data_IF_713421663136
#
_entry.id   IF_713421663136
#
_cell.length_a   1.000
_cell.length_b   1.000
_cell.length_c   1.000
_cell.angle_alpha   90.00
_cell.angle_beta   90.00
_cell.angle_gamma   90.00
#
_symmetry.space_group_name_H-M   'P 1'
#
loop_
_entity.id
_entity.type
_entity.pdbx_description
1 polymer ?
#
# COMPACT_ATOMS: atom_id res chain seq x y z
N UNK A 1 13.94 13.96 15.88
CA UNK A 1 15.16 13.52 15.32
C UNK A 1 15.13 13.25 13.76
N UNK A 2 16.31 13.48 12.67
CA UNK A 2 16.62 13.73 11.83
C UNK A 2 16.30 11.90 11.18
N UNK A 3 15.44 12.48 9.47
CA UNK A 3 14.65 11.23 8.69
C UNK A 3 16.23 10.10 8.42
N UNK A 4 16.02 8.86 8.62
CA UNK A 4 16.77 8.13 7.88
C UNK A 4 16.96 8.34 6.89
N UNK A 5 18.26 8.87 5.57
CA UNK A 5 18.06 8.94 4.14
C UNK A 5 18.58 7.39 4.07
N UNK A 6 17.90 6.61 2.75
CA UNK A 6 18.64 5.79 2.11
C UNK A 6 18.73 6.46 0.83
N UNK A 7 20.05 6.03 0.21
CA UNK A 7 20.34 6.21 -1.22
C UNK A 7 20.38 5.14 -2.21
N UNK A 8 19.80 5.65 -3.60
CA UNK A 8 20.06 4.47 -4.33
C UNK A 8 21.48 3.72 -4.62
N UNK A 9 21.47 2.18 -4.83
CA UNK A 9 22.39 1.80 -5.12
C UNK A 9 22.53 0.98 -6.46
N UNK A 10 23.41 0.53 -7.30
CA UNK A 10 23.34 0.28 -8.52
C UNK A 10 22.54 -1.50 -8.05
N UNK A 11 21.71 -1.67 -8.89
CA UNK A 11 21.07 -2.89 -8.67
C UNK A 11 19.88 -2.72 -7.97
N UNK A 12 19.24 -2.30 -7.74
CA UNK A 12 18.47 -1.38 -6.81
C UNK A 12 17.45 -1.81 -7.50
N UNK A 13 15.95 -3.35 -7.01
CA UNK A 13 14.19 -2.62 -7.93
C UNK A 13 13.93 -1.88 -7.81
N UNK A 14 13.18 -1.65 -8.94
CA UNK A 14 11.92 -0.44 -8.79
C UNK A 14 11.02 -1.35 -9.68
N UNK A 15 9.90 -1.20 -8.37
CA UNK A 15 8.77 -2.11 -8.92
C UNK A 15 7.71 -0.53 -8.20
N UNK A 16 6.49 -1.07 -8.62
CA UNK A 16 4.91 -0.98 -8.25
C UNK A 16 4.53 -1.35 -7.04
N UNK A 17 3.86 -1.21 -5.92
CA UNK A 17 3.30 -1.71 -4.93
C UNK A 17 2.70 -3.38 -5.19
N UNK A 18 2.61 -3.48 -6.54
CA UNK A 18 2.69 -5.09 -7.15
C UNK A 18 3.45 -5.66 -7.40
N UNK A 19 4.77 -5.53 -6.83
CA UNK A 19 6.22 -5.82 -7.32
C UNK A 19 6.01 -6.09 -9.15
N UNK A 20 5.18 -5.22 -9.71
CA UNK A 20 5.41 -5.60 -11.44
C UNK A 20 6.68 -4.06 -11.16
N UNK A 21 8.23 -4.46 -12.05
CA UNK A 21 8.86 -4.00 -12.19
C UNK A 21 8.69 -3.06 -13.56
N UNK A 22 9.50 -1.57 -13.13
CA UNK A 22 9.70 -0.86 -14.10
C UNK A 22 10.92 -0.02 -14.35
N UNK A 23 11.05 0.71 -15.32
CA UNK A 23 12.54 1.44 -15.29
C UNK A 23 12.63 2.59 -14.72
N UNK A 24 13.68 2.96 -13.71
CA UNK A 24 13.73 4.33 -12.79
C UNK A 24 13.57 5.45 -14.04
N UNK A 25 12.59 6.67 -13.68
CA UNK A 25 12.55 7.38 -14.96
C UNK A 25 13.84 9.00 -15.47
N UNK A 26 15.31 8.31 -14.54
CA UNK A 26 16.29 8.57 -14.57
C UNK A 26 16.91 8.64 -13.94
N UNK A 27 18.65 9.07 -13.99
CA UNK A 27 19.94 8.49 -12.87
C UNK A 27 19.14 8.12 -11.94
N UNK A 28 20.22 7.35 -10.80
CA UNK A 28 20.00 6.80 -9.93
C UNK A 28 21.21 7.21 -8.79
N UNK A 29 21.98 7.59 -9.64
CA UNK A 29 23.10 7.86 -8.52
C UNK A 29 22.83 9.40 -7.83
N UNK A 30 23.20 9.14 -6.52
CA UNK A 30 22.97 10.59 -5.66
C UNK A 30 21.69 10.57 -5.50
N UNK A 31 20.79 9.50 -5.66
CA UNK A 31 19.11 9.87 -5.75
C UNK A 31 18.58 9.12 -3.93
N UNK A 32 17.54 9.07 -3.48
CA UNK A 32 17.13 8.43 -2.94
C UNK A 32 16.09 7.00 -2.33
N UNK A 33 16.37 5.94 -1.99
CA UNK A 33 15.59 5.09 -2.16
C UNK A 33 13.75 5.34 -1.67
N UNK A 34 12.87 4.54 -1.91
CA UNK A 34 11.70 5.01 -1.71
C UNK A 34 11.62 4.53 -0.09
N UNK A 35 12.21 4.03 0.52
CA UNK A 35 12.42 3.49 2.21
C UNK A 35 12.83 4.46 3.07
N UNK A 36 13.43 5.59 2.32
CA UNK A 36 13.28 7.08 2.73
C UNK A 36 12.36 7.29 3.24
N UNK A 37 11.13 6.72 2.50
CA UNK A 37 9.88 7.66 3.24
C UNK A 37 8.91 6.83 3.76
N UNK A 38 9.70 5.72 4.13
CA UNK A 38 9.34 4.90 5.24
C UNK A 38 9.69 5.44 6.37
N UNK A 39 10.75 5.85 6.69
CA UNK A 39 11.66 5.94 7.71
C UNK A 39 11.07 7.53 7.89
N UNK A 40 11.07 8.21 7.10
CA UNK A 40 10.54 9.63 7.55
C UNK A 40 9.21 9.64 7.77
N UNK A 41 7.89 8.75 7.65
CA UNK A 41 6.97 8.84 8.01
C UNK A 41 7.06 8.15 9.35
N UNK A 42 7.18 7.03 9.57
CA UNK A 42 8.14 6.18 11.33
C UNK A 42 8.42 7.27 11.95
N UNK A 43 9.44 8.68 11.44
CA UNK A 43 9.85 9.43 12.31
C UNK A 43 8.95 10.38 12.37
N UNK A 44 7.97 10.82 11.77
CA UNK A 44 6.91 12.11 11.53
C UNK A 44 6.27 11.49 13.10
N UNK A 45 5.72 10.40 13.04
CA UNK A 45 4.27 9.87 13.56
C UNK A 45 5.02 9.70 14.87
N UNK A 46 5.92 9.70 15.03
CA UNK A 46 6.62 9.17 16.99
C UNK A 46 6.21 7.69 16.71
N UNK A 47 6.51 6.82 15.77
CA UNK A 47 6.08 5.65 15.76
C UNK A 47 7.61 4.93 16.86
N UNK A 48 6.75 3.86 17.53
CA UNK A 48 7.66 2.86 18.74
C UNK A 48 8.88 2.68 17.88
N UNK A 49 10.00 2.73 18.45
CA UNK A 49 11.71 2.11 18.12
C UNK A 49 11.30 0.85 17.30
N UNK A 50 10.47 -0.05 17.93
CA UNK A 50 10.74 -1.69 17.90
C UNK A 50 9.43 -1.78 16.37
N UNK A 51 8.61 -0.93 15.45
CA UNK A 51 8.31 -0.73 13.92
C UNK A 51 9.38 -0.80 12.98
N UNK A 52 10.83 -0.16 13.25
CA UNK A 52 11.69 0.56 12.17
C UNK A 52 12.54 -0.72 12.63
N UNK A 53 12.72 -1.66 14.20
CA UNK A 53 13.29 -3.00 14.07
C UNK A 53 12.47 -4.32 13.00
N UNK A 54 10.94 -4.46 13.29
CA UNK A 54 10.33 -5.27 12.80
C UNK A 54 10.59 -5.60 11.24
N UNK A 55 10.33 -3.73 10.46
CA UNK A 55 10.75 -3.71 9.35
C UNK A 55 12.45 -4.15 8.83
N UNK A 56 13.53 -4.06 9.38
CA UNK A 56 14.82 -4.26 9.04
C UNK A 56 14.63 -5.71 9.61
N UNK A 57 15.01 -6.09 10.26
CA UNK A 57 14.30 -7.86 10.26
C UNK A 57 13.45 -8.51 8.93
N UNK A 58 12.68 -8.26 8.59
CA UNK A 58 12.14 -8.56 7.17
C UNK A 58 12.61 -8.00 6.25
N UNK A 59 13.23 -7.17 5.75
CA UNK A 59 14.38 -6.81 4.66
C UNK A 59 15.24 -8.02 5.33
N UNK A 60 16.31 -8.21 6.38
CA UNK A 60 16.97 -8.96 6.21
C UNK A 60 16.98 -10.31 6.00
N UNK A 61 15.72 -10.97 6.49
CA UNK A 61 15.44 -12.21 6.32
C UNK A 61 14.29 -12.43 5.10
N UNK A 62 14.26 -11.57 4.31
CA UNK A 62 13.33 -11.61 2.95
C UNK A 62 13.93 -11.79 1.59
N UNK A 63 15.55 -10.48 2.33
CA UNK A 63 16.05 -9.65 1.08
C UNK A 63 15.35 -8.65 0.85
N UNK A 64 16.34 -7.52 -0.16
CA UNK A 64 15.69 -6.30 -0.26
C UNK A 64 14.76 -6.14 -1.12
N UNK A 65 13.57 -4.90 -1.53
CA UNK A 65 12.93 -5.12 -2.51
C UNK A 65 11.87 -6.14 -2.52
N UNK A 66 11.60 -6.81 -1.74
CA UNK A 66 10.72 -8.15 -1.48
C UNK A 66 9.68 -7.63 -0.33
N UNK A 67 9.33 -6.64 -0.04
CA UNK A 67 8.23 -5.93 0.94
C UNK A 67 7.72 -4.69 0.41
N UNK A 68 7.16 -4.91 -0.02
CA UNK A 68 6.15 -3.05 0.03
C UNK A 68 5.17 -3.25 1.12
N UNK A 69 5.61 -1.61 1.43
CA UNK A 69 5.16 -0.95 2.56
C UNK A 69 3.99 0.11 2.16
N UNK A 70 2.85 0.83 2.83
CA UNK A 70 2.03 1.53 2.56
C UNK A 70 1.97 2.55 3.83
N UNK A 71 2.01 3.64 3.95
CA UNK A 71 1.93 4.78 5.16
C UNK A 71 -0.02 5.24 4.78
N UNK A 72 -0.65 4.98 6.05
CA UNK A 72 -1.92 5.30 5.69
C UNK A 72 -2.07 6.30 6.71
N UNK A 73 -2.78 7.31 6.27
CA UNK A 73 -2.95 8.36 6.86
C UNK A 73 -5.03 8.56 7.03
N UNK A 74 -5.16 8.39 8.14
CA UNK A 74 -6.45 8.68 8.55
C UNK A 74 -6.78 9.78 9.62
N UNK A 75 -8.49 10.05 10.88
CA UNK A 75 -8.32 10.90 11.25
C UNK A 75 -7.98 10.54 12.77
N UNK A 76 -6.60 11.74 12.91
CA UNK A 76 -5.69 11.41 14.15
C UNK A 76 -4.61 10.62 14.05
N UNK A 77 -4.64 10.02 13.30
CA UNK A 77 -3.19 8.81 13.43
C UNK A 77 -2.79 8.42 11.66
N UNK A 78 -1.03 8.00 11.47
CA UNK A 78 -0.62 7.49 10.82
C UNK A 78 -0.56 5.80 11.14
N UNK A 79 -1.33 4.96 10.35
CA UNK A 79 -0.24 3.52 10.32
C UNK A 79 0.11 2.82 9.25
N UNK A 80 0.74 1.87 9.40
CA UNK A 80 1.46 1.24 8.15
C UNK A 80 1.28 -0.22 7.99
N UNK A 81 1.28 -0.60 6.86
CA UNK A 81 1.23 -2.04 6.30
C UNK A 81 1.96 -2.53 4.92
N UNK A 82 2.48 -3.73 5.91
CA UNK A 82 3.35 -4.51 5.03
C UNK A 82 2.58 -5.35 3.89
N UNK A 83 3.29 -5.32 2.97
CA UNK A 83 3.01 -6.63 2.12
C UNK A 83 3.70 -7.44 1.11
N UNK A 84 3.66 -8.12 1.66
CA UNK A 84 4.51 -9.45 0.96
C UNK A 84 3.96 -10.35 -0.15
N UNK A 85 4.64 -10.27 -1.40
CA UNK A 85 3.79 -10.88 -2.95
C UNK A 85 4.96 -12.17 -3.27
N UNK A 86 4.03 -13.33 -3.22
CA UNK A 86 4.63 -14.77 -4.19
C UNK A 86 3.85 -15.10 -5.34
N UNK A 87 4.25 -14.76 -6.01
CA UNK A 87 3.26 -15.31 -7.26
C UNK A 87 3.55 -16.73 -7.75
N UNK A 88 4.56 -17.44 -6.70
CA UNK A 88 4.50 -18.70 -7.42
C UNK A 88 3.78 -19.63 -6.26
N UNK A 89 2.64 -18.94 -5.61
CA UNK A 89 1.49 -19.28 -4.88
C UNK A 89 2.02 -20.25 -4.19
N UNK A 90 1.17 -21.67 -4.49
CA UNK A 90 1.83 -22.88 -3.72
C UNK A 90 2.81 -23.29 -3.36
N UNK A 91 3.66 -22.32 -4.10
CA UNK A 91 5.36 -22.75 -4.14
C UNK A 91 5.88 -21.93 -3.81
N UNK A 92 4.99 -20.89 -3.21
CA UNK A 92 5.85 -19.63 -2.62
C UNK A 92 6.91 -20.28 -1.31
N UNK A 93 7.82 -19.05 -1.19
CA UNK A 93 9.06 -18.96 -0.30
C UNK A 93 8.84 -17.38 0.33
N UNK A 94 8.00 -16.65 0.35
CA UNK A 94 7.60 -15.67 1.00
C UNK A 94 6.27 -16.29 1.33
N UNK A 95 6.28 -17.55 2.82
CA UNK A 95 4.76 -17.98 3.16
C UNK A 95 4.29 -16.98 4.92
N UNK A 96 3.27 -16.86 4.95
CA UNK A 96 3.03 -16.73 6.65
C UNK A 96 3.65 -17.46 7.79
N UNK A 97 3.68 -18.73 7.48
CA UNK A 97 4.91 -19.48 8.61
C UNK A 97 6.27 -19.15 8.75
N UNK A 98 6.70 -18.71 7.49
CA UNK A 98 8.19 -17.92 7.09
C UNK A 98 8.12 -16.69 7.75
N UNK A 99 7.22 -15.15 7.59
CA UNK A 99 6.83 -13.86 7.87
C UNK A 99 6.57 -14.32 9.56
N UNK A 100 6.04 -15.23 10.07
CA UNK A 100 6.26 -15.48 11.67
C UNK A 100 7.01 -15.79 12.15
N UNK A 101 7.97 -16.48 11.77
CA UNK A 101 9.18 -16.94 11.79
C UNK A 101 10.22 -15.76 12.28
N UNK A 102 10.78 -15.21 10.96
CA UNK A 102 10.94 -13.32 11.01
C UNK A 102 10.67 -12.67 12.42
N UNK A 103 8.96 -13.00 12.39
CA UNK A 103 8.48 -11.79 13.57
C UNK A 103 8.60 -12.24 15.08
N UNK A 104 9.24 -14.08 14.86
CA UNK A 104 8.76 -14.45 16.18
C UNK A 104 9.50 -13.22 17.75
N UNK A 105 11.10 -12.90 17.18
CA UNK A 105 11.40 -12.49 18.46
C UNK A 105 10.61 -11.27 18.91
N UNK A 106 9.92 -10.83 18.29
CA UNK A 106 9.22 -9.26 18.33
C UNK A 106 7.74 -9.54 18.71
N UNK A 107 6.80 -10.58 18.67
CA UNK A 107 5.56 -10.80 18.88
C UNK A 107 5.29 -11.83 18.31
N UNK A 108 3.86 -12.69 19.43
CA UNK A 108 3.86 -14.00 18.84
C UNK A 108 2.64 -14.24 18.24
N UNK A 109 3.16 -15.09 16.88
CA UNK A 109 1.97 -15.28 15.65
C UNK A 109 1.20 -16.31 16.46
N UNK A 110 -0.17 -16.62 16.58
CA UNK A 110 -1.00 -18.04 16.88
C UNK A 110 -2.44 -17.46 15.72
N UNK A 111 -2.22 -18.30 14.57
CA UNK A 111 -2.72 -18.48 13.67
C UNK A 111 -3.13 -19.36 12.85
N UNK A 112 -4.50 -20.11 12.49
CA UNK A 112 -4.34 -21.38 11.94
C UNK A 112 -3.68 -21.61 10.34
N UNK A 113 -3.57 -22.75 10.02
CA UNK A 113 -2.47 -22.76 8.72
C UNK A 113 -3.86 -22.94 7.76
N UNK A 114 -2.55 -22.03 6.89
CA UNK A 114 -3.61 -22.00 5.62
C UNK A 114 -2.41 -21.84 4.07
N UNK A 115 -1.16 -23.22 4.28
CA UNK A 115 -0.30 -23.21 3.40
C UNK A 115 -0.81 -23.93 2.22
N UNK A 116 -2.26 -24.44 2.52
CA UNK A 116 -2.60 -24.59 1.56
C UNK A 116 -3.34 -24.05 0.29
N UNK A 117 -3.89 -22.73 1.15
CA UNK A 117 -4.82 -21.98 0.28
C UNK A 117 -3.70 -21.29 -1.07
N UNK A 118 -3.89 -21.18 -2.10
CA UNK A 118 -3.12 -20.87 -3.34
C UNK A 118 -2.80 -18.97 -2.99
N UNK A 119 -2.89 -18.21 -1.86
CA UNK A 119 -2.42 -16.91 -1.92
C UNK A 119 -1.35 -16.22 -2.94
N UNK A 120 -1.46 -15.63 -3.51
CA UNK A 120 -0.20 -14.47 -3.93
C UNK A 120 0.47 -13.98 -3.15
N UNK A 121 -0.30 -12.79 -2.46
CA UNK A 121 0.41 -12.08 -1.45
C UNK A 121 -0.32 -12.15 -0.31
N UNK A 122 0.19 -11.98 0.90
CA UNK A 122 -0.52 -11.39 2.33
C UNK A 122 0.11 -10.26 3.01
N UNK A 123 -0.39 -9.29 3.86
CA UNK A 123 -0.49 -7.96 4.50
C UNK A 123 -0.26 -8.66 6.03
N UNK A 124 0.36 -7.23 6.39
CA UNK A 124 0.03 -6.78 7.71
C UNK A 124 0.22 -5.91 8.52
N UNK A 125 -0.63 -5.40 9.08
CA UNK A 125 -0.63 -3.80 9.82
C UNK A 125 0.30 -3.78 11.04
N UNK A 126 0.56 -2.49 10.76
CA UNK A 126 2.03 -2.09 11.83
C UNK A 126 1.47 -1.11 12.32
N UNK A 127 0.65 -0.92 13.60
CA UNK A 127 0.63 -0.03 14.88
C UNK A 127 1.20 0.21 16.02
N UNK A 128 1.00 0.81 16.73
CA UNK A 128 1.31 1.40 18.71
C UNK A 128 1.60 0.45 19.05
N UNK A 129 0.28 -0.45 19.33
CA UNK A 129 0.00 -1.57 19.90
C UNK A 129 1.18 -2.48 19.81
N UNK A 130 1.30 -2.96 18.36
CA UNK A 130 2.15 -3.84 17.88
C UNK A 130 4.09 -3.38 18.29
N UNK A 131 4.34 -1.79 18.25
CA UNK A 131 5.15 -1.75 18.02
C UNK A 131 5.75 -1.18 19.66
N UNK A 132 4.74 -1.26 20.68
CA UNK A 132 4.50 -1.19 22.16
C UNK A 132 5.00 -2.81 22.49
N UNK A 133 4.76 -3.82 21.97
CA UNK A 133 4.48 -5.25 22.17
C UNK A 133 3.11 -5.09 23.48
N UNK A 134 2.03 -4.86 22.93
CA UNK A 134 1.33 -4.67 23.57
C UNK A 134 0.26 -5.66 23.18
N UNK A 135 0.32 -6.33 21.33
CA UNK A 135 -0.39 -7.25 20.79
C UNK A 135 0.62 -7.90 20.28
N UNK A 136 -0.16 -9.00 19.88
CA UNK A 136 0.97 -10.08 19.04
C UNK A 136 0.33 -9.93 17.68
N UNK A 137 1.08 -10.71 16.62
CA UNK A 137 0.60 -10.99 15.38
C UNK A 137 -0.49 -11.85 15.28
N UNK A 138 -2.12 -11.17 15.44
CA UNK A 138 -3.41 -11.44 15.71
C UNK A 138 -4.27 -11.46 13.90
N UNK A 139 -3.39 -10.89 13.33
CA UNK A 139 -4.14 -10.79 11.88
C UNK A 139 -3.14 -10.89 10.75
N UNK A 140 -3.14 -11.59 9.68
CA UNK A 140 -3.01 -11.52 8.28
C UNK A 140 -4.20 -11.27 7.00
N UNK A 141 -3.75 -10.01 6.54
CA UNK A 141 -4.68 -10.12 5.44
C UNK A 141 -3.85 -11.34 4.29
N UNK A 142 -4.77 -12.05 3.70
CA UNK A 142 -4.61 -12.65 2.71
C UNK A 142 -5.23 -12.59 1.36
N UNK A 143 -4.80 -12.71 0.19
CA UNK A 143 -5.02 -12.32 -1.19
C UNK A 143 -4.60 -13.48 -2.18
N UNK A 144 -5.89 -14.20 -2.55
CA UNK A 144 -6.48 -14.93 -3.71
C UNK A 144 -6.83 -14.24 -5.08
N UNK A 145 -6.48 -14.68 -6.25
CA UNK A 145 -6.54 -13.82 -7.53
C UNK A 145 -7.40 -14.56 -7.77
N UNK A 146 -8.15 -13.62 -8.68
CA UNK A 146 -9.70 -13.49 -9.27
C UNK A 146 -9.50 -13.88 -10.43
N UNK A 147 -9.96 -14.84 -11.27
CA UNK A 147 -9.94 -14.96 -12.81
C UNK A 147 -10.75 -13.76 -13.18
N UNK A 148 -10.61 -13.50 -14.22
CA UNK A 148 -12.02 -12.63 -15.26
C UNK A 148 -11.29 -11.53 -15.23
N UNK A 149 -10.42 -11.00 -15.20
CA UNK A 149 -10.40 -9.18 -15.44
C UNK A 149 -9.07 -9.32 -16.43
N UNK A 150 -9.15 -8.16 -17.32
CA UNK A 150 -7.92 -7.75 -17.99
C UNK A 150 -6.16 -7.36 -17.87
N UNK A 151 -6.29 -6.94 -16.64
CA UNK A 151 -4.85 -6.72 -15.61
C UNK A 151 -5.15 -7.63 -14.74
N UNK A 152 -5.90 -7.41 -13.90
CA UNK A 152 -5.54 -8.32 -12.55
C UNK A 152 -6.98 -8.48 -11.76
N UNK A 153 -6.90 -9.00 -10.77
CA UNK A 153 -7.88 -8.69 -9.61
C UNK A 153 -7.71 -9.75 -8.56
N UNK A 154 -8.41 -9.26 -7.35
CA UNK A 154 -7.77 -10.32 -6.23
C UNK A 154 -9.23 -9.65 -5.28
N UNK A 155 -8.74 -11.00 -4.08
CA UNK A 155 -9.72 -11.61 -3.15
C UNK A 155 -9.01 -10.94 -2.11
N UNK A 156 -9.58 -10.26 -0.83
CA UNK A 156 -8.84 -10.27 0.48
C UNK A 156 -10.04 -10.99 1.08
N UNK A 157 -9.23 -11.12 2.46
CA UNK A 157 -9.74 -12.50 3.54
C UNK A 157 -8.47 -11.82 4.63
N UNK A 158 -9.53 -11.49 6.09
CA UNK A 158 -8.91 -11.61 6.93
C UNK A 158 -8.57 -12.48 7.41
N UNK A 159 -7.29 -13.15 7.77
CA UNK A 159 -7.11 -14.18 8.79
C UNK A 159 -6.43 -13.63 10.49
N UNK A 160 -7.12 -14.58 10.93
CA UNK A 160 -7.40 -14.14 12.26
C UNK A 160 -7.65 -15.81 12.96
N UNK A 161 -7.64 -15.54 14.28
CA UNK A 161 -7.78 -17.18 15.01
C UNK A 161 -9.25 -17.70 14.67
N UNK A 162 -10.11 -16.98 14.14
CA UNK A 162 -11.29 -17.71 14.05
C UNK A 162 -11.51 -17.99 12.50
N UNK A 163 -10.47 -17.75 11.75
CA UNK A 163 -10.45 -18.28 10.07
C UNK A 163 -10.14 -16.78 9.60
N UNK A 164 -10.56 -17.73 8.17
CA UNK A 164 -11.03 -16.50 6.65
C UNK A 164 -12.12 -16.03 6.97
N UNK A 165 -12.15 -14.88 6.92
CA UNK A 165 -13.59 -14.09 6.03
C UNK A 165 -13.18 -13.23 5.65
N UNK A 166 -13.81 -13.12 3.95
CA UNK A 166 -13.77 -12.11 3.04
C UNK A 166 -13.91 -10.56 3.72
N UNK A 167 -13.19 -9.68 2.88
CA UNK A 167 -13.02 -8.56 3.39
C UNK A 167 -13.01 -7.56 1.65
N UNK A 168 -12.32 -7.86 1.22
CA UNK A 168 -12.50 -6.27 -0.15
C UNK A 168 -12.68 -7.34 -1.27
N UNK A 169 -12.73 -6.90 -2.68
CA UNK A 169 -12.40 -7.35 -4.13
C UNK A 169 -11.45 -6.27 -4.19
N UNK A 170 -10.94 -6.24 -5.24
CA UNK A 170 -10.07 -5.35 -6.40
C UNK A 170 -10.30 -5.96 -7.45
N UNK A 171 -10.72 -5.09 -8.14
CA UNK A 171 -9.79 -4.74 -10.06
C UNK A 171 -9.29 -3.64 -10.43
N UNK A 172 -8.23 -4.58 -11.34
CA UNK A 172 -7.32 -3.46 -11.96
C UNK A 172 -7.49 -3.08 -13.15
N UNK A 173 -7.11 -1.89 -13.87
CA UNK A 173 -7.32 -1.42 -14.96
C UNK A 173 -6.03 -0.66 -15.32
N UNK A 174 -6.10 -1.38 -17.06
CA UNK A 174 -4.95 0.23 -17.22
C UNK A 174 -5.71 1.82 -17.74
N UNK A 175 -4.82 2.57 -17.26
CA UNK A 175 -5.68 3.81 -16.52
C UNK A 175 -5.74 4.04 -17.87
N UNK A 176 -5.06 4.06 -19.30
CA UNK A 176 -5.34 4.66 -20.08
C UNK A 176 -6.61 4.06 -21.38
N UNK A 177 -6.47 2.61 -21.29
CA UNK A 177 -7.06 1.61 -22.11
C UNK A 177 -8.57 1.75 -21.74
N UNK A 178 -8.74 1.90 -20.17
CA UNK A 178 -9.83 1.11 -19.44
C UNK A 178 -10.84 2.15 -18.69
N UNK A 179 -10.67 3.37 -19.72
CA UNK A 179 -11.35 4.48 -18.36
C UNK A 179 -12.55 4.07 -18.83
N UNK A 180 -13.59 3.94 -19.63
CA UNK A 180 -14.23 2.82 -19.35
C UNK A 180 -15.20 2.41 -18.30
N UNK A 181 -14.24 1.30 -18.51
CA UNK A 181 -14.52 -0.03 -17.35
C UNK A 181 -14.20 0.44 -15.93
N UNK A 182 -13.34 1.50 -15.86
CA UNK A 182 -13.06 2.54 -14.59
C UNK A 182 -14.31 2.65 -14.33
N UNK A 183 -14.49 3.77 -14.95
CA UNK A 183 -15.60 4.71 -14.37
C UNK A 183 -16.83 4.16 -14.07
N UNK A 184 -17.39 2.74 -14.65
CA UNK A 184 -18.35 1.31 -14.81
C UNK A 184 -18.19 0.59 -13.62
N UNK A 185 -16.60 0.49 -13.22
CA UNK A 185 -16.72 0.14 -11.59
C UNK A 185 -16.97 0.76 -10.49
N UNK A 186 -16.33 1.62 -10.78
CA UNK A 186 -16.78 2.72 -9.54
C UNK A 186 -18.08 3.20 -9.35
N UNK A 187 -19.16 2.40 -10.08
CA UNK A 187 -20.63 3.24 -10.19
C UNK A 187 -21.07 2.00 -9.74
N UNK A 188 -20.14 0.37 -9.65
CA UNK A 188 -20.52 -0.53 -9.36
C UNK A 188 -19.95 -0.25 -7.42
N UNK A 189 -20.69 0.08 -6.71
CA UNK A 189 -20.75 0.89 -5.52
C UNK A 189 -21.89 0.61 -4.07
N UNK A 190 -21.69 -0.12 -3.22
CA UNK A 190 -22.44 -0.14 -2.33
C UNK A 190 -22.69 0.79 -1.73
N UNK A 191 -21.93 1.94 -1.36
CA UNK A 191 -21.51 2.90 -0.82
C UNK A 191 -21.87 4.29 -1.15
N UNK A 192 -22.03 4.12 -2.47
CA UNK A 192 -22.59 5.81 -3.21
C UNK A 192 -23.87 5.48 -3.77
N UNK A 193 -24.65 6.69 -3.89
CA UNK A 193 -25.74 7.20 -4.24
C UNK A 193 -25.31 7.67 -5.65
N UNK A 194 -25.39 7.00 -6.69
CA UNK A 194 -25.10 7.72 -8.13
C UNK A 194 -25.81 8.46 -8.73
N UNK A 195 -27.06 8.59 -8.27
CA UNK A 195 -28.03 10.14 -8.97
C UNK A 195 -27.69 11.43 -8.44
N UNK A 196 -27.00 11.83 -9.46
CA UNK A 196 -26.33 13.22 -9.18
C UNK A 196 -24.57 13.53 -9.13
N UNK A 197 -24.40 12.29 -9.07
CA UNK A 197 -22.58 11.92 -8.16
C UNK A 197 -21.97 12.02 -9.40
N UNK A 198 -21.06 13.45 -9.05
CA UNK A 198 -19.79 13.75 -10.38
C UNK A 198 -18.49 12.58 -9.48
N UNK A 199 -18.73 11.55 -10.54
CA UNK A 199 -17.42 10.44 -10.16
C UNK A 199 -16.14 10.73 -10.60
N UNK A 200 -16.31 11.95 -11.40
CA UNK A 200 -14.98 12.39 -12.44
C UNK A 200 -13.99 13.24 -11.13
N UNK A 201 -15.10 13.32 -9.84
CA UNK A 201 -14.68 14.23 -8.90
C UNK A 201 -13.80 13.26 -7.90
N UNK A 202 -14.18 11.54 -7.83
CA UNK A 202 -13.07 10.55 -7.02
C UNK A 202 -11.96 10.65 -7.65
N UNK A 203 -12.11 10.44 -9.96
CA UNK A 203 -10.67 9.67 -10.07
C UNK A 203 -9.55 10.95 -10.34
N UNK A 204 -9.87 12.12 -10.12
CA UNK A 204 -8.99 12.82 -9.99
C UNK A 204 -8.23 13.24 -11.63
N UNK A 205 -8.50 13.88 -12.45
CA UNK A 205 -7.68 14.14 -13.42
C UNK A 205 -6.17 14.33 -13.78
N UNK A 206 -5.73 14.67 -12.53
CA UNK A 206 -4.48 14.95 -12.26
C UNK A 206 -3.54 13.73 -11.81
N UNK A 207 -4.29 12.49 -11.18
CA UNK A 207 -3.64 11.10 -11.45
C UNK A 207 -4.12 9.90 -12.21
N UNK A 208 -5.08 10.31 -13.28
CA UNK A 208 -5.00 9.46 -14.13
C UNK A 208 -4.20 9.53 -14.84
N UNK A 209 -3.40 10.50 -15.18
CA UNK A 209 -2.03 9.96 -15.84
C UNK A 209 -1.03 9.12 -15.44
N UNK A 210 -1.34 8.11 -15.35
CA UNK A 210 -0.81 6.76 -14.04
C UNK A 210 -0.69 5.71 -14.91
N UNK A 211 -0.54 4.27 -15.09
CA UNK A 211 0.05 3.59 -15.61
C UNK A 211 -1.07 2.19 -15.19
N UNK A 212 -1.74 2.36 -13.81
CA UNK A 212 -2.70 1.16 -13.44
C UNK A 212 -3.78 2.05 -12.19
N UNK A 213 -5.19 1.82 -12.47
CA UNK A 213 -6.29 2.49 -11.97
C UNK A 213 -6.43 1.14 -10.90
N UNK A 214 -6.57 0.88 -9.71
CA UNK A 214 -7.56 -0.08 -9.09
C UNK A 214 -8.96 0.17 -8.45
N UNK A 215 -9.42 -0.12 -8.28
CA UNK A 215 -11.06 0.23 -7.69
C UNK A 215 -11.16 -1.18 -6.79
N UNK A 216 -11.73 -0.83 -5.70
CA UNK A 216 -11.69 -1.84 -4.85
C UNK A 216 -13.21 -1.54 -3.94
N UNK A 217 -14.17 -2.93 -3.81
CA UNK A 217 -15.08 -2.72 -2.48
C UNK A 217 -14.89 -3.31 -1.55
N UNK A 218 -15.06 -2.73 -0.75
CA UNK A 218 -15.29 -3.07 1.02
C UNK A 218 -15.96 -3.01 1.56
N UNK A 219 -16.17 -3.69 2.75
CA UNK A 219 -17.40 -3.64 3.78
C UNK A 219 -17.82 -2.86 4.28
N UNK A 220 -17.11 -1.35 4.18
CA UNK A 220 -17.75 -0.29 4.98
C UNK A 220 -17.21 1.39 4.01
N UNK A 221 -16.74 0.70 2.97
CA UNK A 221 -16.32 1.97 1.81
C UNK A 221 -15.84 1.67 0.75
N UNK A 222 -15.53 2.06 -0.12
CA UNK A 222 -14.45 1.45 -1.59
C UNK A 222 -13.20 2.27 -1.52
N UNK A 223 -12.28 1.88 -2.21
CA UNK A 223 -11.70 2.46 -2.21
C UNK A 223 -11.19 3.04 -3.84
N UNK A 224 -10.26 3.40 -4.05
CA UNK A 224 -9.25 3.63 -5.28
C UNK A 224 -7.54 4.07 -5.36
N UNK A 225 -7.26 3.45 -5.94
CA UNK A 225 -5.74 3.44 -6.07
C UNK A 225 -5.33 3.60 -7.29
N UNK A 226 -3.98 4.53 -7.61
CA UNK A 226 -3.14 5.41 -8.20
C UNK A 226 -1.98 4.96 -8.66
N UNK A 227 -1.31 4.08 -9.69
CA UNK A 227 0.20 2.79 -9.66
C UNK A 227 0.43 3.72 -10.54
N UNK A 228 1.59 3.92 -10.26
CA UNK A 228 3.19 4.68 -11.19
C UNK A 228 2.65 5.83 -11.64
N UNK A 229 2.37 6.66 -10.42
CA UNK A 229 2.63 8.07 -10.70
C UNK A 229 3.77 8.82 -10.33
N UNK A 230 4.16 9.53 -10.90
CA UNK A 230 5.13 10.65 -10.19
C UNK A 230 5.10 11.25 -9.18
N UNK A 231 6.12 11.87 -8.54
CA UNK A 231 6.58 12.56 -7.25
C UNK A 231 5.76 14.04 -7.49
N UNK A 232 5.41 14.31 -8.84
CA UNK A 232 4.55 15.84 -8.59
C UNK A 232 2.93 15.20 -8.31
N UNK A 233 2.99 14.53 -8.83
CA UNK A 233 1.52 13.70 -8.42
C UNK A 233 1.15 13.16 -6.65
N UNK A 234 1.52 12.70 -6.62
CA UNK A 234 2.57 12.59 -5.12
C UNK A 234 2.13 13.58 -4.09
N UNK A 235 2.94 14.58 -4.20
CA UNK A 235 3.11 16.10 -3.86
C UNK A 235 1.62 17.03 -3.78
N UNK A 236 1.08 16.53 -5.08
CA UNK A 236 -0.84 17.09 -5.20
C UNK A 236 -1.50 16.40 -4.73
N UNK A 237 -0.84 14.90 -4.56
CA UNK A 237 -2.08 14.19 -3.87
C UNK A 237 -2.06 14.71 -2.01
N UNK A 238 -0.93 14.54 -1.37
CA UNK A 238 -0.27 14.65 -0.39
C UNK A 238 -0.82 16.32 -0.03
N UNK A 239 -0.94 17.45 -0.76
CA UNK A 239 -0.97 18.74 -0.04
C UNK A 239 -2.90 18.60 -0.19
N UNK A 240 -3.80 17.65 -1.18
CA UNK A 240 -5.10 18.19 -1.55
C UNK A 240 -5.88 17.40 -0.23
N UNK A 241 -4.86 16.17 -0.01
CA UNK A 241 -5.43 15.67 1.65
C UNK A 241 -4.55 15.98 2.99
N UNK A 242 -4.02 17.15 2.46
CA UNK A 242 -3.29 17.70 3.87
C UNK A 242 -2.85 16.91 4.77
N UNK A 243 -1.52 16.27 4.25
CA UNK A 243 -1.14 15.18 4.93
C UNK A 243 0.26 16.44 5.73
N UNK A 244 0.40 16.40 6.72
CA UNK A 244 1.58 16.77 7.80
C UNK A 244 3.02 17.31 7.08
N UNK A 245 3.08 18.75 7.50
CA UNK A 245 3.95 19.36 6.33
C UNK A 245 5.20 18.99 6.54
N UNK A 246 5.67 18.43 7.63
CA UNK A 246 6.87 17.28 7.92
C UNK A 246 7.30 16.40 6.75
N UNK A 247 6.17 15.54 6.35
CA UNK A 247 5.98 14.69 5.21
C UNK A 247 6.07 15.59 3.87
N UNK A 248 5.08 16.37 3.68
CA UNK A 248 4.77 16.91 2.20
C UNK A 248 6.04 18.10 2.35
N UNK A 249 6.85 18.71 2.92
CA UNK A 249 7.81 19.35 2.87
C UNK A 249 9.29 18.40 2.90
N UNK A 250 9.23 17.58 3.48
CA UNK A 250 10.06 16.23 3.05
C UNK A 250 10.35 16.03 1.79
N UNK A 251 9.16 15.70 0.92
CA UNK A 251 9.25 15.44 -0.49
C UNK A 251 9.34 16.34 -1.42
N UNK A 252 8.88 17.57 -1.03
CA UNK A 252 8.84 18.68 -1.73
C UNK A 252 10.73 19.42 -1.87
N UNK A 253 11.29 19.22 -0.13
CA UNK A 253 12.45 19.61 -0.59
C UNK A 253 13.71 18.44 -1.46
N UNK A 254 13.11 17.22 -0.89
CA UNK A 254 14.21 16.12 -1.79
C UNK A 254 13.58 15.91 -3.67
N UNK A 255 12.41 16.65 -4.20
CA UNK A 255 11.52 16.05 -4.85
C UNK A 255 12.75 15.81 -6.06
N UNK A 256 13.59 16.52 -6.07
CA UNK A 256 14.95 15.90 -7.45
C UNK A 256 15.64 14.71 -7.26
N UNK A 257 15.58 14.59 -5.57
CA UNK A 257 16.16 13.30 -5.17
C UNK A 257 15.42 12.09 -5.23
N UNK A 258 14.09 12.14 -5.71
CA UNK A 258 12.82 11.19 -5.88
C UNK A 258 11.92 11.17 -7.31
N UNK A 259 12.38 11.92 -7.89
CA UNK A 259 11.97 12.11 -9.20
C UNK A 259 12.12 11.14 -10.36
N UNK A 260 12.88 10.46 -9.84
CA UNK A 260 13.52 8.87 -10.82
C UNK A 260 12.97 7.70 -10.46
N UNK A 261 11.56 8.10 -9.08
CA UNK A 261 10.85 6.96 -9.05
C UNK A 261 9.77 6.91 -9.69
N UNK A 262 8.89 5.82 -9.37
CA UNK A 262 7.20 6.11 -9.32
C UNK A 262 6.65 5.66 -8.24
N UNK A 263 5.41 6.31 -7.80
CA UNK A 263 4.93 6.05 -6.32
C UNK A 263 3.20 5.40 -6.85
N UNK A 264 3.06 4.70 -5.74
CA UNK A 264 1.44 4.61 -5.56
C UNK A 264 0.78 4.99 -4.52
N UNK A 265 -0.27 5.31 -4.53
CA UNK A 265 -1.21 5.93 -3.87
C UNK A 265 -2.69 5.43 -3.49
N UNK A 266 -3.67 5.65 -2.77
CA UNK A 266 -4.69 5.15 -2.81
C UNK A 266 -5.76 6.08 -1.72
N UNK A 267 -7.34 6.11 -2.11
CA UNK A 267 -7.88 6.85 -1.32
C UNK A 267 -9.28 5.66 -0.79
N UNK A 268 -9.74 5.85 0.50
CA UNK A 268 -10.85 5.07 0.61
C UNK A 268 -11.39 6.10 1.41
N UNK A 269 -12.87 6.16 0.34
CA UNK A 269 -14.30 6.86 0.49
C UNK A 269 -15.37 6.39 1.06
N UNK A 270 -16.11 7.00 0.94
CA UNK A 270 -17.79 6.88 1.90
C UNK A 270 -18.68 8.18 1.08
N UNK A 271 -19.90 8.12 1.01
CA UNK A 271 -20.76 8.86 0.71
C UNK A 271 -21.81 9.53 2.38
N UNK A 272 -21.24 11.17 2.46
CA UNK A 272 -21.60 11.68 3.29
C UNK A 272 -22.29 13.06 2.98
N UNK A 273 -23.83 12.84 3.47
CA UNK A 273 -24.59 14.16 3.07
C UNK A 273 -24.43 14.25 1.32
N UNK A 274 -24.73 13.34 0.71
CA UNK A 274 -24.50 13.30 -0.95
C UNK A 274 -23.38 13.40 -1.93
N UNK A 275 -22.24 13.53 -0.70
CA UNK A 275 -20.76 14.00 -1.47
C UNK A 275 -19.81 12.44 -1.02
N UNK A 276 -18.80 12.11 -1.83
CA UNK A 276 -18.14 11.47 -1.36
C UNK A 276 -16.96 12.19 -0.47
N UNK A 277 -16.97 11.40 1.03
CA UNK A 277 -15.75 11.45 1.70
C UNK A 277 -14.95 10.70 1.98
N UNK A 278 -13.93 11.53 1.67
CA UNK A 278 -12.12 10.13 2.17
C UNK A 278 -11.73 10.31 3.42
N UNK A 279 -11.86 9.22 3.86
CA UNK A 279 -12.06 8.45 5.30
C UNK A 279 -10.48 8.31 5.36
N UNK A 280 -9.96 8.24 4.35
CA UNK A 280 -8.41 7.05 4.45
C UNK A 280 -7.51 7.64 3.39
N UNK A 281 -6.26 7.57 2.94
CA UNK A 281 -5.13 7.46 2.31
C UNK A 281 -4.27 7.00 2.64
N UNK A 282 -3.29 6.40 1.86
CA UNK A 282 -2.00 6.33 1.38
C UNK A 282 -0.98 5.94 0.58
N UNK A 283 -0.06 6.45 0.85
CA UNK A 283 1.11 6.35 -0.25
C UNK A 283 2.24 5.07 0.05
N UNK A 284 2.38 4.59 -1.17
CA UNK A 284 3.14 3.45 -0.99
C UNK A 284 4.82 2.97 -1.69
N UNK A 285 5.14 2.24 -1.63
CA UNK A 285 6.67 2.27 -1.85
C UNK A 285 7.57 0.79 -1.22
N UNK A 286 8.44 0.63 -1.74
CA UNK A 286 9.72 -0.72 -1.54
C UNK A 286 10.31 -0.29 -0.36
N UNK A 287 10.72 -1.71 0.22
CA UNK A 287 11.46 -1.56 1.54
C UNK A 287 12.50 -2.63 1.24
#
# INVERSE_FOLDING_TARGET
MSARLEWAAPGDRYADYCLWDYEPLGPVSGRLRPSTLLWQSLAVAGAPPRLTAICEVLRAGLGPGRTVWGAKHGPGQTTWELYFYDYARLQREVSIERLAAILAPFAPCVLPDVSARPYFMVSLDLDAALGLGARGVDRFNVYLGNPGSSVSSGLSYALTRDGLAFDNLYSFFDARAEREAIAAKLACSAHLDLPGLDLDALLWPELMACGVVVVANKRACDGLYFSRITVDQLLLFMERLAYPEAITGFVRDNRRRLDHLLYDVGIDYVQTDGRPEIVKSAYYGLL
#
